data_IF_104826036463
#
_entry.id   IF_104826036463
#
_cell.length_a   1.000
_cell.length_b   1.000
_cell.length_c   1.000
_cell.angle_alpha   90.00
_cell.angle_beta   90.00
_cell.angle_gamma   90.00
#
_symmetry.space_group_name_H-M   'P 1'
#
loop_
_entity.id
_entity.type
_entity.pdbx_description
1 polymer ?
#
# COMPACT_ATOMS: atom_id res chain seq x y z
N UNK A 1 -36.39 74.96 32.37
CA UNK A 1 -37.41 74.66 33.58
C UNK A 1 -36.58 72.86 34.53
N UNK A 2 -35.50 73.09 35.32
CA UNK A 2 -34.91 72.09 35.88
C UNK A 2 -35.79 71.68 36.42
N UNK A 3 -36.71 70.89 36.19
CA UNK A 3 -37.34 69.80 37.16
C UNK A 3 -36.02 69.15 37.66
N UNK A 4 -35.80 69.71 38.83
CA UNK A 4 -34.25 68.77 39.90
C UNK A 4 -35.32 68.05 40.18
N UNK A 5 -35.75 66.69 39.86
CA UNK A 5 -36.76 65.45 40.56
C UNK A 5 -35.73 65.26 41.71
N UNK A 6 -36.99 65.48 42.49
CA UNK A 6 -36.61 65.18 43.59
C UNK A 6 -36.37 63.58 43.68
N UNK A 7 -35.21 63.16 44.10
CA UNK A 7 -34.59 61.51 43.91
C UNK A 7 -34.95 61.29 45.38
N UNK A 8 -36.09 61.46 45.56
CA UNK A 8 -36.65 60.59 46.31
C UNK A 8 -36.43 59.13 46.65
N UNK A 9 -35.74 58.71 48.29
CA UNK A 9 -35.27 57.42 48.07
C UNK A 9 -36.76 57.00 47.54
N UNK A 10 -36.39 55.66 46.47
CA UNK A 10 -37.14 54.84 45.15
C UNK A 10 -38.52 54.48 45.78
N UNK A 11 -39.21 54.46 45.53
CA UNK A 11 -40.60 53.82 45.78
C UNK A 11 -40.61 52.17 45.75
N UNK A 12 -39.57 51.64 45.60
CA UNK A 12 -39.00 50.44 45.79
C UNK A 12 -38.43 50.49 47.47
N UNK A 13 -37.54 50.79 47.43
CA UNK A 13 -37.00 51.23 48.83
C UNK A 13 -37.81 51.77 50.16
N UNK A 14 -38.77 52.42 49.82
CA UNK A 14 -39.97 52.92 50.74
C UNK A 14 -40.69 51.17 51.01
N UNK A 15 -41.52 51.01 50.12
CA UNK A 15 -42.28 49.68 49.78
C UNK A 15 -41.27 48.19 50.90
N UNK A 16 -40.04 48.21 50.71
CA UNK A 16 -39.33 46.92 51.37
C UNK A 16 -39.22 47.23 52.36
N UNK A 17 -39.07 48.49 53.18
CA UNK A 17 -38.88 49.32 54.19
C UNK A 17 -39.86 48.79 55.18
N UNK A 18 -41.24 49.10 54.51
CA UNK A 18 -43.05 48.63 54.84
C UNK A 18 -43.17 47.05 55.26
N UNK A 19 -42.42 46.74 54.22
CA UNK A 19 -42.95 44.74 54.60
C UNK A 19 -41.13 44.71 55.55
N UNK A 20 -40.34 45.10 55.95
CA UNK A 20 -39.26 44.77 56.48
C UNK A 20 -39.71 44.00 58.70
N UNK A 21 -40.82 45.17 58.66
CA UNK A 21 -41.31 45.07 59.97
C UNK A 21 -40.07 45.32 61.01
N UNK A 22 -39.47 46.78 60.61
CA UNK A 22 -38.68 47.86 60.93
C UNK A 22 -39.91 48.97 61.87
N UNK A 23 -39.11 49.23 62.60
CA UNK A 23 -39.51 50.68 63.29
C UNK A 23 -39.68 51.96 62.06
N UNK A 24 -40.43 52.84 62.04
CA UNK A 24 -40.50 53.70 60.65
C UNK A 24 -38.86 54.38 60.81
N UNK A 25 -38.85 54.87 62.33
CA UNK A 25 -37.27 55.37 62.99
C UNK A 25 -36.10 54.27 62.25
N UNK A 26 -35.76 53.34 62.56
CA UNK A 26 -34.98 52.37 62.51
C UNK A 26 -34.92 52.21 60.63
N UNK A 27 -36.04 52.13 60.03
CA UNK A 27 -35.82 52.18 58.68
C UNK A 27 -35.27 53.06 57.87
N UNK A 28 -35.93 54.29 58.78
CA UNK A 28 -35.51 55.55 57.81
C UNK A 28 -33.62 56.19 58.16
N UNK A 29 -33.19 55.38 59.29
CA UNK A 29 -31.86 55.67 59.71
C UNK A 29 -31.21 54.79 58.48
N UNK A 30 -31.31 53.47 58.21
CA UNK A 30 -30.81 52.92 57.00
C UNK A 30 -30.80 53.57 55.85
N UNK A 31 -31.65 53.89 55.63
CA UNK A 31 -32.13 55.02 54.37
C UNK A 31 -31.25 56.10 54.09
N UNK A 32 -31.34 56.71 55.29
CA UNK A 32 -30.12 57.91 55.17
C UNK A 32 -28.99 57.75 54.67
N UNK A 33 -28.44 56.26 55.39
CA UNK A 33 -27.13 56.00 55.44
C UNK A 33 -26.66 55.92 53.73
N UNK A 34 -27.88 55.03 52.65
CA UNK A 34 -27.88 54.61 51.77
C UNK A 34 -28.29 55.60 50.82
N UNK A 35 -28.45 56.74 50.96
CA UNK A 35 -28.98 57.85 50.20
C UNK A 35 -28.37 58.24 49.55
N UNK A 36 -26.98 58.65 49.47
CA UNK A 36 -25.72 59.17 48.98
C UNK A 36 -25.99 58.72 48.11
N UNK A 37 -26.04 57.07 47.74
CA UNK A 37 -25.23 56.24 47.45
C UNK A 37 -25.96 55.85 46.08
N UNK A 38 -27.61 56.00 46.35
CA UNK A 38 -28.54 56.34 45.30
C UNK A 38 -28.68 57.32 44.80
N UNK A 39 -28.36 58.50 45.27
CA UNK A 39 -27.75 59.66 44.36
C UNK A 39 -26.70 60.01 43.41
N UNK A 40 -26.23 58.87 43.62
CA UNK A 40 -24.40 59.25 43.19
C UNK A 40 -24.87 58.41 41.55
N UNK A 41 -25.46 57.34 42.20
CA UNK A 41 -25.55 56.47 41.04
C UNK A 41 -26.51 56.49 39.75
N UNK A 42 -27.88 57.34 40.25
CA UNK A 42 -28.42 58.06 39.34
C UNK A 42 -27.70 58.78 38.60
N UNK A 43 -26.88 59.78 39.28
CA UNK A 43 -25.99 60.54 38.77
C UNK A 43 -25.05 60.20 37.40
N UNK A 44 -24.69 59.38 37.98
CA UNK A 44 -23.65 58.27 36.87
C UNK A 44 -23.85 57.39 36.31
N UNK A 45 -25.71 57.10 36.48
CA UNK A 45 -26.12 56.50 35.35
C UNK A 45 -26.46 57.59 33.51
N UNK A 46 -26.40 58.64 33.97
CA UNK A 46 -27.03 59.64 32.96
C UNK A 46 -25.53 59.63 32.56
N UNK A 47 -24.37 59.94 32.84
CA UNK A 47 -23.06 60.41 32.55
C UNK A 47 -22.62 59.14 31.94
N UNK A 48 -22.88 57.92 32.55
CA UNK A 48 -22.24 56.80 31.84
C UNK A 48 -22.81 56.87 30.25
N UNK A 49 -24.20 56.51 30.25
CA UNK A 49 -25.15 56.65 28.88
C UNK A 49 -24.62 57.85 27.81
N UNK A 50 -23.82 59.47 28.66
CA UNK A 50 -23.10 60.03 27.50
C UNK A 50 -21.50 59.42 26.88
N UNK A 51 -20.97 58.96 27.67
CA UNK A 51 -19.80 58.36 27.58
C UNK A 51 -20.08 56.99 26.44
N UNK A 52 -19.96 57.38 25.13
CA UNK A 52 -19.81 56.39 23.87
C UNK A 52 -18.50 56.51 23.02
N UNK A 53 -17.91 55.38 23.40
CA UNK A 53 -16.67 55.11 22.76
C UNK A 53 -16.79 54.71 21.63
N UNK A 54 -16.65 55.27 20.16
CA UNK A 54 -16.54 55.24 18.81
C UNK A 54 -15.22 54.42 18.16
N UNK A 55 -14.52 55.16 18.66
CA UNK A 55 -12.93 55.65 18.15
C UNK A 55 -11.78 55.14 18.71
N UNK A 56 -10.62 54.94 19.07
CA UNK A 56 -9.62 54.27 19.72
C UNK A 56 -8.77 55.97 20.42
N UNK A 57 -8.84 56.96 18.99
CA UNK A 57 -8.68 58.37 19.32
C UNK A 57 -8.89 58.86 20.27
N UNK A 58 -10.46 58.61 21.02
CA UNK A 58 -11.43 58.99 21.80
C UNK A 58 -10.92 58.64 23.19
N UNK A 59 -9.50 59.03 23.17
CA UNK A 59 -9.05 59.25 24.49
C UNK A 59 -9.53 59.82 26.10
N UNK A 60 -10.17 60.93 25.73
CA UNK A 60 -10.58 61.53 26.43
C UNK A 60 -11.59 60.86 27.33
N UNK A 61 -12.71 60.03 26.50
CA UNK A 61 -14.13 59.39 26.46
C UNK A 61 -13.56 58.28 27.34
N UNK A 62 -12.33 57.24 27.08
CA UNK A 62 -11.95 56.59 27.27
C UNK A 62 -11.33 56.47 29.23
N UNK A 63 -10.74 57.98 29.29
CA UNK A 63 -10.15 58.09 30.39
C UNK A 63 -11.52 58.34 31.19
N UNK A 64 -12.36 59.28 31.07
CA UNK A 64 -13.39 59.71 31.54
C UNK A 64 -14.55 58.05 32.26
N UNK A 65 -14.38 57.36 31.36
CA UNK A 65 -15.27 56.11 31.81
C UNK A 65 -14.00 54.97 32.86
N UNK A 66 -12.75 55.09 32.50
CA UNK A 66 -11.93 54.99 33.75
C UNK A 66 -12.50 55.20 34.98
N UNK A 67 -12.44 56.61 35.13
CA UNK A 67 -12.36 57.36 35.89
C UNK A 67 -13.82 56.76 36.70
N UNK A 68 -14.58 57.51 35.70
CA UNK A 68 -16.19 56.67 36.42
C UNK A 68 -16.33 55.31 37.00
N UNK A 69 -15.77 53.99 36.20
CA UNK A 69 -15.80 53.19 36.98
C UNK A 69 -15.14 52.85 37.88
N UNK A 70 -14.01 53.80 38.01
CA UNK A 70 -13.24 53.71 39.72
C UNK A 70 -14.35 54.00 40.69
N UNK A 71 -14.99 55.25 40.36
CA UNK A 71 -16.00 55.73 41.15
C UNK A 71 -17.32 54.83 41.65
N UNK A 72 -17.63 54.33 40.53
CA UNK A 72 -19.16 53.59 41.26
C UNK A 72 -18.48 52.09 41.51
N UNK A 73 -16.96 51.64 41.02
CA UNK A 73 -16.62 50.18 41.82
C UNK A 73 -15.95 50.83 43.06
N UNK A 74 -15.77 51.88 43.69
CA UNK A 74 -15.56 52.06 44.65
C UNK A 74 -16.85 52.70 45.89
N UNK A 75 -17.51 52.81 45.09
CA UNK A 75 -19.30 52.81 45.70
C UNK A 75 -19.98 52.10 45.55
N UNK A 76 -19.25 51.04 44.78
CA UNK A 76 -19.93 49.29 45.06
C UNK A 76 -19.12 48.42 46.54
N UNK A 77 -17.85 49.03 46.76
CA UNK A 77 -17.20 48.58 47.73
C UNK A 77 -17.85 49.33 49.01
N UNK A 78 -17.59 50.33 49.12
CA UNK A 78 -18.09 50.91 50.27
C UNK A 78 -19.48 50.71 50.62
N UNK A 79 -20.66 50.76 49.68
CA UNK A 79 -22.09 50.55 50.45
C UNK A 79 -22.03 48.81 50.92
N UNK A 80 -20.93 47.89 50.15
CA UNK A 80 -20.85 46.43 50.70
C UNK A 80 -20.63 46.69 52.10
N UNK A 81 -19.27 47.28 52.24
CA UNK A 81 -18.62 47.51 53.61
C UNK A 81 -19.79 47.97 54.63
N UNK A 82 -20.44 48.65 54.13
CA UNK A 82 -21.25 49.66 55.09
C UNK A 82 -22.69 48.42 55.22
N UNK A 83 -23.23 48.21 54.48
CA UNK A 83 -24.23 46.28 54.91
C UNK A 83 -22.95 45.41 55.64
N UNK A 84 -22.16 44.99 55.52
CA UNK A 84 -21.62 44.63 56.75
C UNK A 84 -21.65 45.02 57.74
N UNK A 85 -20.69 46.20 57.75
CA UNK A 85 -20.68 46.52 59.07
C UNK A 85 -22.28 46.94 60.17
N UNK A 86 -23.46 47.79 59.54
CA UNK A 86 -24.62 46.87 60.04
C UNK A 86 -25.38 45.80 60.25
N UNK A 87 -25.33 44.81 59.56
CA UNK A 87 -25.72 43.85 59.68
C UNK A 87 -25.57 43.03 60.92
N UNK A 88 -24.27 43.14 61.50
CA UNK A 88 -24.17 42.89 62.34
C UNK A 88 -25.12 43.54 64.22
N UNK A 89 -25.54 43.90 63.89
CA UNK A 89 -26.31 44.63 65.09
C UNK A 89 -27.67 44.20 64.98
N UNK A 90 -28.53 43.20 63.99
CA UNK A 90 -29.93 42.51 64.00
C UNK A 90 -30.15 41.93 63.16
N UNK A 91 -30.82 40.80 63.54
CA UNK A 91 -31.30 39.69 62.12
C UNK A 91 -32.43 40.22 61.51
N UNK A 92 -33.30 41.17 61.88
CA UNK A 92 -34.48 41.86 60.69
C UNK A 92 -33.77 43.42 60.70
N UNK A 93 -33.10 44.23 61.08
CA UNK A 93 -32.52 45.34 60.52
C UNK A 93 -31.77 44.25 59.25
N UNK A 94 -30.49 43.75 59.91
CA UNK A 94 -30.01 42.99 58.67
C UNK A 94 -30.38 42.58 57.47
N UNK A 95 -31.83 42.09 57.35
CA UNK A 95 -32.69 41.47 56.41
C UNK A 95 -32.80 42.51 55.27
N UNK A 96 -33.07 43.86 55.53
CA UNK A 96 -33.62 44.93 55.07
C UNK A 96 -32.62 45.69 54.42
N UNK A 97 -31.02 45.53 55.56
CA UNK A 97 -30.25 46.15 54.66
C UNK A 97 -29.42 45.34 53.66
N UNK A 98 -29.31 43.86 53.71
CA UNK A 98 -29.68 42.86 52.56
C UNK A 98 -30.24 43.27 51.63
N UNK A 99 -31.75 43.59 51.42
CA UNK A 99 -32.65 44.05 50.69
C UNK A 99 -31.83 45.58 50.23
N UNK A 100 -31.75 46.72 50.62
CA UNK A 100 -31.36 47.99 49.98
C UNK A 100 -29.79 47.55 49.58
N UNK A 101 -28.86 46.83 49.83
CA UNK A 101 -27.46 46.53 49.62
C UNK A 101 -28.09 45.95 47.80
N UNK A 102 -28.88 44.69 47.97
CA UNK A 102 -29.14 44.37 46.67
C UNK A 102 -29.48 45.11 45.36
N UNK A 103 -30.29 46.37 45.50
CA UNK A 103 -30.76 46.85 45.13
C UNK A 103 -30.13 48.38 44.85
N UNK A 104 -29.40 48.74 45.23
CA UNK A 104 -28.15 49.41 45.06
C UNK A 104 -27.08 48.52 44.33
N UNK A 105 -26.79 47.32 44.22
CA UNK A 105 -25.92 45.99 43.17
C UNK A 105 -26.77 46.13 42.05
N UNK A 106 -27.81 46.22 42.18
CA UNK A 106 -29.21 45.73 40.49
C UNK A 106 -28.48 47.49 40.24
N UNK A 107 -28.60 48.44 40.26
CA UNK A 107 -28.20 49.75 39.98
C UNK A 107 -27.23 50.39 39.51
N UNK A 108 -25.83 49.56 40.15
CA UNK A 108 -24.47 49.79 39.77
C UNK A 108 -23.98 49.18 38.98
N UNK A 109 -24.33 47.60 38.85
CA UNK A 109 -24.06 46.58 38.16
C UNK A 109 -23.81 46.83 36.44
N UNK A 110 -24.85 47.23 36.26
CA UNK A 110 -25.38 47.52 34.84
C UNK A 110 -24.27 48.85 34.14
N UNK A 111 -23.86 49.80 35.31
CA UNK A 111 -23.52 51.15 35.48
C UNK A 111 -21.68 50.73 34.73
N UNK A 112 -21.41 49.85 36.35
CA UNK A 112 -19.82 49.49 36.08
C UNK A 112 -20.12 48.26 34.72
N UNK A 113 -20.70 47.84 34.10
CA UNK A 113 -20.64 47.04 33.35
C UNK A 113 -20.12 47.64 31.90
N UNK A 114 -21.33 48.92 31.39
CA UNK A 114 -20.96 49.89 30.66
C UNK A 114 -19.81 50.29 30.15
N UNK A 115 -19.33 51.19 31.89
CA UNK A 115 -18.07 52.00 31.49
C UNK A 115 -17.05 51.32 31.43
N UNK A 116 -16.83 49.70 32.17
CA UNK A 116 -15.95 48.89 32.00
C UNK A 116 -15.64 48.65 30.76
N UNK A 117 -16.70 48.46 29.46
CA UNK A 117 -17.09 48.36 28.11
C UNK A 117 -16.02 49.61 27.15
N UNK A 118 -16.51 50.69 27.89
CA UNK A 118 -16.17 52.11 27.30
C UNK A 118 -14.42 52.03 27.84
N UNK A 119 -14.69 51.43 28.70
CA UNK A 119 -12.65 51.86 28.92
C UNK A 119 -11.85 50.67 28.72
N UNK A 120 -12.77 49.56 28.07
CA UNK A 120 -11.66 48.14 27.56
C UNK A 120 -11.60 48.03 25.79
N UNK A 121 -12.70 49.49 25.08
CA UNK A 121 -13.05 49.88 24.12
C UNK A 121 -11.35 49.48 23.14
N UNK A 122 -10.14 49.98 23.38
CA UNK A 122 -9.30 49.44 23.03
C UNK A 122 -8.69 47.83 22.69
N UNK A 123 -8.92 47.40 23.72
CA UNK A 123 -8.20 46.11 23.91
C UNK A 123 -9.41 44.79 22.99
N UNK A 124 -10.59 45.45 23.68
CA UNK A 124 -11.78 44.52 22.66
C UNK A 124 -11.43 44.74 21.64
N UNK A 125 -11.11 45.81 20.91
CA UNK A 125 -11.19 46.22 19.62
C UNK A 125 -9.79 45.70 18.85
N UNK A 126 -9.09 45.83 19.52
CA UNK A 126 -7.33 44.84 19.17
C UNK A 126 -7.47 43.60 19.21
N UNK A 127 -8.21 42.92 20.16
CA UNK A 127 -8.39 41.22 20.06
C UNK A 127 -9.38 40.81 19.05
N UNK A 128 -10.19 41.71 18.57
CA UNK A 128 -11.25 41.43 17.68
C UNK A 128 -10.26 41.29 16.52
N UNK A 129 -9.69 42.25 16.22
CA UNK A 129 -8.73 42.66 14.90
C UNK A 129 -7.75 41.39 14.92
N UNK A 130 -6.97 40.93 15.83
CA UNK A 130 -6.47 39.82 15.98
C UNK A 130 -6.75 38.74 15.16
N UNK A 131 -8.34 38.19 16.29
CA UNK A 131 -9.20 36.98 15.68
C UNK A 131 -9.57 37.16 14.50
N UNK A 132 -9.52 38.26 13.73
CA UNK A 132 -9.68 38.36 12.34
C UNK A 132 -9.33 37.98 11.62
N UNK A 133 -7.78 38.54 11.52
CA UNK A 133 -6.64 38.22 10.99
C UNK A 133 -6.13 36.93 11.16
N UNK A 134 -6.68 36.10 12.34
CA UNK A 134 -5.95 34.83 12.56
C UNK A 134 -6.97 34.08 12.03
N UNK A 135 -8.55 34.13 11.75
CA UNK A 135 -9.43 33.47 11.05
C UNK A 135 -8.84 33.38 9.46
N UNK A 136 -8.75 35.07 9.25
CA UNK A 136 -8.41 35.37 7.59
C UNK A 136 -6.98 34.37 7.56
N UNK A 137 -5.94 34.28 8.02
CA UNK A 137 -5.14 33.60 7.85
C UNK A 137 -5.16 31.85 7.91
N UNK A 138 -5.59 31.49 8.93
CA UNK A 138 -5.96 29.97 8.99
C UNK A 138 -6.85 29.97 7.57
N UNK A 139 -8.38 30.68 7.05
CA UNK A 139 -8.76 30.18 5.56
C UNK A 139 -7.72 30.25 4.42
N UNK A 140 -7.27 31.33 4.50
CA UNK A 140 -6.03 31.21 3.32
C UNK A 140 -4.96 29.99 3.36
N UNK A 141 -4.71 29.44 4.54
CA UNK A 141 -4.00 28.52 4.34
C UNK A 141 -4.64 27.38 3.99
N UNK A 142 -5.69 27.00 4.51
CA UNK A 142 -6.81 25.80 4.11
C UNK A 142 -6.90 25.90 2.50
N UNK A 143 -7.18 27.18 2.34
CA UNK A 143 -7.68 27.17 0.60
C UNK A 143 -6.03 26.87 -0.19
N UNK A 144 -5.22 27.16 0.37
CA UNK A 144 -3.65 26.55 -0.28
C UNK A 144 -3.37 24.79 -0.24
N UNK A 145 -3.28 24.83 1.16
CA UNK A 145 -3.49 23.12 1.49
C UNK A 145 -4.69 22.43 0.88
N UNK A 146 -6.29 22.90 0.48
CA UNK A 146 -6.95 22.21 -0.78
C UNK A 146 -6.37 22.67 -1.79
N UNK A 147 -5.94 23.41 -2.75
CA UNK A 147 -5.37 23.76 -3.75
C UNK A 147 -4.00 22.32 -4.25
N UNK A 148 -3.25 22.44 -3.20
CA UNK A 148 -1.97 21.56 -3.35
C UNK A 148 -2.36 20.29 -3.43
N UNK A 149 -3.57 19.68 -2.38
CA UNK A 149 -4.47 18.28 -2.86
C UNK A 149 -4.93 18.07 -3.95
N UNK A 150 -5.83 19.29 -4.63
CA UNK A 150 -6.51 18.36 -5.70
C UNK A 150 -5.20 18.88 -6.59
N UNK A 151 -3.97 19.54 -6.98
CA UNK A 151 -2.96 19.53 -7.82
C UNK A 151 -2.49 17.93 -7.90
N UNK A 152 -2.30 17.27 -6.45
CA UNK A 152 -1.25 16.11 -5.99
C UNK A 152 -2.85 14.94 -6.69
N UNK A 153 -4.26 15.29 -6.69
CA UNK A 153 -4.76 13.85 -7.18
C UNK A 153 -4.50 14.25 -8.32
N UNK A 154 -4.91 15.05 -8.89
CA UNK A 154 -4.82 15.19 -10.51
C UNK A 154 -3.75 14.65 -11.05
N UNK A 155 -2.34 14.94 -10.40
CA UNK A 155 -1.38 14.17 -11.21
C UNK A 155 -1.37 13.15 -11.16
N UNK A 156 -2.04 12.51 -9.88
CA UNK A 156 -1.94 11.07 -9.78
C UNK A 156 -3.13 10.36 -10.84
N UNK A 157 -4.15 11.09 -11.42
CA UNK A 157 -5.11 10.41 -11.70
C UNK A 157 -4.44 10.45 -13.67
N UNK A 158 -3.45 11.50 -13.88
CA UNK A 158 -2.67 12.18 -15.16
C UNK A 158 -1.98 10.61 -15.30
N UNK A 159 -1.57 10.37 -14.07
CA UNK A 159 -0.44 9.05 -14.09
C UNK A 159 -1.11 7.97 -13.83
N UNK A 160 -2.50 7.72 -13.82
CA UNK A 160 -3.06 6.31 -13.87
C UNK A 160 -3.65 6.33 -15.30
N UNK A 161 -4.51 7.34 -16.05
CA UNK A 161 -4.29 7.33 -17.27
C UNK A 161 -2.98 6.96 -17.88
N UNK A 162 -1.71 7.50 -17.79
CA UNK A 162 -0.85 7.45 -18.42
C UNK A 162 -0.21 6.27 -18.50
N UNK A 163 -0.15 4.83 -17.53
CA UNK A 163 -0.12 3.42 -17.04
C UNK A 163 -1.02 2.77 -17.66
N UNK A 164 -2.49 3.27 -17.55
CA UNK A 164 -3.33 2.47 -18.76
C UNK A 164 -2.98 2.58 -19.93
N UNK A 165 -3.03 3.70 -20.64
CA UNK A 165 -2.80 3.56 -22.32
C UNK A 165 -1.02 3.07 -22.36
N UNK A 166 -0.25 2.51 -21.86
CA UNK A 166 0.44 1.96 -21.51
C UNK A 166 0.98 0.74 -21.30
N UNK A 167 -0.38 0.16 -20.62
CA UNK A 167 -0.35 -1.26 -20.21
C UNK A 167 -1.40 -1.39 -21.90
N UNK A 168 -2.13 -1.03 -22.23
CA UNK A 168 -3.00 -0.91 -23.76
C UNK A 168 -2.30 -1.58 -24.74
N UNK A 169 -1.00 -0.70 -24.65
CA UNK A 169 0.04 -0.71 -26.04
C UNK A 169 0.81 -1.98 -25.44
N UNK A 170 1.34 -2.58 -24.46
CA UNK A 170 2.24 -3.77 -24.22
C UNK A 170 1.01 -4.80 -24.65
N UNK A 171 -0.22 -5.14 -24.37
CA UNK A 171 -1.25 -6.12 -24.40
C UNK A 171 -1.73 -6.27 -25.70
N UNK A 172 -1.38 -5.38 -26.90
CA UNK A 172 -1.81 -5.19 -28.25
C UNK A 172 -0.38 -5.92 -29.12
N UNK A 173 0.89 -4.85 -28.39
CA UNK A 173 2.26 -5.96 -28.61
C UNK A 173 2.48 -6.78 -28.75
N UNK A 174 1.86 -7.62 -27.09
CA UNK A 174 1.80 -8.90 -26.92
C UNK A 174 1.17 -10.10 -28.02
N UNK A 175 -0.21 -9.44 -28.33
CA UNK A 175 -0.92 -9.90 -28.80
C UNK A 175 -0.37 -10.27 -30.18
N UNK A 176 0.50 -9.16 -30.78
CA UNK A 176 0.91 -9.28 -31.78
C UNK A 176 2.24 -10.05 -32.25
N UNK A 177 2.87 -10.43 -30.86
CA UNK A 177 4.21 -11.28 -30.80
C UNK A 177 4.08 -12.37 -30.36
N UNK A 178 2.59 -12.83 -30.10
CA UNK A 178 2.03 -14.30 -29.90
C UNK A 178 1.70 -14.63 -31.27
N UNK A 179 0.79 -14.43 -31.90
CA UNK A 179 0.57 -14.62 -33.29
C UNK A 179 1.40 -14.77 -34.39
N UNK A 180 2.51 -13.42 -34.29
CA UNK A 180 3.57 -13.80 -34.84
C UNK A 180 4.80 -15.04 -35.19
N UNK A 181 4.47 -15.16 -33.52
CA UNK A 181 5.33 -16.56 -33.13
C UNK A 181 4.71 -17.92 -33.35
N UNK A 182 3.44 -17.81 -33.20
CA UNK A 182 2.36 -18.94 -34.09
C UNK A 182 2.60 -19.49 -35.24
N UNK A 183 2.54 -18.05 -35.90
CA UNK A 183 3.03 -18.14 -37.67
C UNK A 183 4.17 -18.93 -37.64
N UNK A 184 5.14 -18.39 -37.22
CA UNK A 184 6.45 -18.90 -37.37
C UNK A 184 6.84 -20.07 -36.55
N UNK A 185 6.23 -20.66 -35.74
CA UNK A 185 6.21 -22.18 -35.50
C UNK A 185 5.06 -22.71 -36.22
N UNK A 186 4.43 -22.41 -37.26
CA UNK A 186 3.32 -23.48 -37.91
C UNK A 186 4.46 -23.38 -38.96
N UNK A 187 5.33 -22.76 -39.63
CA UNK A 187 6.37 -22.58 -40.47
C UNK A 187 7.84 -23.00 -40.64
N UNK A 188 7.71 -23.23 -39.33
CA UNK A 188 8.82 -24.17 -38.63
C UNK A 188 8.36 -25.97 -38.42
N UNK A 189 7.37 -26.12 -38.25
CA UNK A 189 6.85 -27.41 -38.11
C UNK A 189 6.34 -28.17 -39.45
N UNK A 190 5.97 -27.14 -40.63
CA UNK A 190 5.70 -27.36 -41.81
C UNK A 190 6.74 -27.78 -42.49
N UNK A 191 8.09 -26.93 -42.76
CA UNK A 191 9.02 -27.06 -42.49
C UNK A 191 9.92 -28.44 -41.71
N UNK A 192 9.62 -28.65 -40.74
CA UNK A 192 9.99 -29.75 -40.30
C UNK A 192 9.62 -31.31 -40.98
N UNK A 193 8.45 -31.03 -41.17
CA UNK A 193 7.28 -32.42 -41.93
C UNK A 193 7.88 -32.99 -43.51
N UNK A 194 8.26 -31.20 -44.30
CA UNK A 194 8.87 -31.17 -45.46
C UNK A 194 10.08 -32.10 -45.61
N UNK A 195 10.87 -31.79 -44.47
CA UNK A 195 12.18 -32.56 -44.07
C UNK A 195 12.21 -33.29 -43.72
N UNK A 196 11.78 -34.07 -43.65
CA UNK A 196 11.32 -35.86 -42.22
C UNK A 196 10.60 -36.41 -43.50
N UNK A 197 9.86 -35.77 -44.29
CA UNK A 197 9.45 -36.52 -45.58
C UNK A 197 10.49 -36.64 -46.81
N UNK A 198 11.08 -35.56 -46.65
CA UNK A 198 12.51 -35.76 -47.99
C UNK A 198 13.45 -37.27 -47.21
N UNK A 199 13.79 -36.82 -46.04
CA UNK A 199 14.61 -38.01 -45.25
C UNK A 199 14.01 -39.52 -45.23
N UNK A 200 12.78 -39.55 -44.89
CA UNK A 200 12.09 -40.62 -45.71
C UNK A 200 12.47 -41.60 -46.76
N UNK A 201 11.50 -40.04 -47.66
CA UNK A 201 12.35 -40.52 -49.37
C UNK A 201 13.49 -41.04 -49.69
N UNK A 202 14.70 -40.09 -49.41
CA UNK A 202 15.81 -40.72 -49.33
C UNK A 202 16.24 -42.01 -48.74
N UNK A 203 15.77 -42.39 -47.28
CA UNK A 203 16.08 -43.51 -46.66
C UNK A 203 15.95 -44.65 -47.33
N UNK A 204 14.24 -44.77 -48.28
CA UNK A 204 13.42 -45.91 -48.71
C UNK A 204 14.27 -45.86 -50.29
N UNK A 205 14.75 -44.58 -51.10
CA UNK A 205 15.59 -44.61 -52.02
C UNK A 205 16.47 -46.16 -51.44
N UNK A 206 17.65 -45.44 -50.99
CA UNK A 206 18.58 -45.66 -50.19
C UNK A 206 18.39 -47.44 -50.26
N UNK A 207 16.99 -47.78 -49.45
CA UNK A 207 16.63 -49.15 -49.12
C UNK A 207 16.90 -49.88 -50.06
N UNK A 208 15.86 -49.29 -51.49
CA UNK A 208 15.75 -49.96 -52.58
C UNK A 208 17.33 -50.36 -53.52
N UNK A 209 17.65 -49.20 -53.13
CA UNK A 209 19.60 -49.68 -53.88
C UNK A 209 20.33 -50.38 -53.65
N UNK A 210 20.36 -50.42 -52.06
CA UNK A 210 20.81 -51.48 -51.26
C UNK A 210 20.27 -52.85 -51.22
N UNK A 211 18.96 -53.53 -51.61
CA UNK A 211 18.45 -54.75 -51.86
C UNK A 211 18.63 -54.72 -53.37
N UNK A 212 18.82 -54.00 -54.24
CA UNK A 212 19.15 -54.32 -55.44
C UNK A 212 20.60 -54.61 -55.34
N UNK A 213 21.58 -54.11 -54.72
CA UNK A 213 23.15 -54.52 -54.66
C UNK A 213 23.24 -55.98 -54.61
N UNK A 214 22.26 -55.80 -53.12
CA UNK A 214 22.39 -57.52 -52.39
C UNK A 214 21.76 -58.56 -52.96
N UNK A 215 20.40 -58.20 -53.90
CA UNK A 215 20.19 -59.63 -54.65
C UNK A 215 20.86 -59.62 -55.73
N UNK A 216 21.64 -59.07 -56.58
CA UNK A 216 22.89 -59.30 -57.51
C UNK A 216 24.02 -59.24 -56.73
N UNK A 217 24.47 -59.77 -55.97
CA UNK A 217 25.40 -60.13 -54.66
C UNK A 217 25.26 -61.46 -54.81
N UNK A 218 23.79 -61.89 -53.99
CA UNK A 218 23.43 -62.98 -54.62
C UNK A 218 23.15 -63.88 -55.10
N UNK A 219 22.78 -63.02 -56.22
CA UNK A 219 22.86 -64.10 -57.82
C UNK A 219 24.69 -64.35 -57.83
N UNK A 220 25.17 -63.33 -57.81
CA UNK A 220 26.73 -63.62 -58.38
C UNK A 220 27.48 -64.56 -57.34
N UNK A 221 27.17 -64.81 -56.30
CA UNK A 221 27.21 -65.72 -54.88
C UNK A 221 26.98 -67.25 -55.52
N UNK A 222 25.41 -67.40 -55.67
CA UNK A 222 24.68 -68.55 -56.35
C UNK A 222 25.93 -68.85 -57.65
N UNK A 223 25.49 -68.22 -58.77
CA UNK A 223 26.48 -68.41 -59.50
C UNK A 223 27.95 -68.94 -59.36
N UNK A 224 28.89 -68.43 -58.88
CA UNK A 224 30.13 -68.71 -57.93
C UNK A 224 30.39 -69.92 -57.48
N UNK A 225 28.92 -69.82 -56.45
CA UNK A 225 28.90 -71.14 -55.51
C UNK A 225 28.51 -72.42 -56.65
N UNK A 226 27.74 -72.27 -57.53
CA UNK A 226 26.90 -73.37 -58.66
C UNK A 226 28.62 -73.66 -59.74
N UNK A 227 29.11 -72.62 -59.93
CA UNK A 227 30.53 -73.01 -60.91
C UNK A 227 31.46 -73.96 -60.07
N UNK A 228 31.61 -73.60 -58.63
CA UNK A 228 32.95 -74.25 -57.73
C UNK A 228 32.13 -75.80 -57.65
N UNK A 229 30.83 -75.57 -57.39
CA UNK A 229 30.22 -76.73 -57.12
C UNK A 229 30.69 -77.93 -58.27
N UNK A 230 29.95 -77.43 -59.75
CA UNK A 230 30.49 -77.81 -60.84
C UNK A 230 31.66 -78.25 -61.07
N UNK A 231 32.44 -77.77 -60.49
CA UNK A 231 34.26 -77.70 -60.62
C UNK A 231 34.61 -78.81 -59.33
N UNK A 232 34.60 -78.33 -58.09
CA UNK A 232 34.58 -79.62 -57.28
C UNK A 232 33.99 -80.87 -57.59
N UNK A 233 32.68 -81.27 -58.03
CA UNK A 233 32.47 -82.27 -58.97
C UNK A 233 33.13 -83.00 -60.03
N UNK A 234 33.53 -81.65 -60.48
CA UNK A 234 34.48 -82.69 -61.56
C UNK A 234 35.57 -82.91 -61.26
N UNK A 235 36.73 -82.09 -60.22
CA UNK A 235 37.62 -82.51 -59.32
C UNK A 235 37.03 -84.15 -58.64
N UNK A 236 36.04 -84.31 -57.72
CA UNK A 236 35.63 -85.07 -57.61
C UNK A 236 35.71 -86.63 -58.34
N UNK A 237 35.52 -86.85 -59.25
CA UNK A 237 34.98 -87.30 -60.41
C UNK A 237 36.83 -87.84 -61.33
N UNK A 238 37.38 -87.09 -61.23
CA UNK A 238 38.93 -87.48 -61.42
C UNK A 238 39.63 -88.21 -60.16
N UNK A 239 39.13 -87.63 -59.13
CA UNK A 239 40.34 -87.71 -57.67
C UNK A 239 39.17 -89.71 -57.32
N UNK A 240 38.14 -89.70 -58.12
CA UNK A 240 37.65 -91.02 -58.12
C UNK A 240 38.28 -91.81 -59.18
N UNK A 241 38.20 -91.56 -60.27
CA UNK A 241 38.80 -92.00 -61.19
C UNK A 241 40.24 -92.62 -60.86
N UNK A 242 41.11 -91.43 -60.13
CA UNK A 242 42.51 -92.16 -59.99
C UNK A 242 42.77 -92.66 -58.51
N UNK A 243 41.61 -92.73 -57.48
CA UNK A 243 41.39 -93.98 -56.62
C UNK A 243 41.07 -95.06 -57.02
N UNK A 244 40.19 -95.11 -58.39
CA UNK A 244 40.19 -96.19 -58.85
C UNK A 244 41.29 -97.07 -59.73
N UNK A 245 42.07 -95.98 -60.74
CA UNK A 245 43.03 -96.17 -60.87
C UNK A 245 44.46 -97.02 -59.70
N UNK A 246 44.71 -96.09 -58.72
CA UNK A 246 45.69 -96.49 -57.46
C UNK A 246 44.63 -97.66 -57.09
N UNK A 247 43.13 -98.44 -56.76
CA UNK A 247 42.83 -99.66 -56.32
C UNK A 247 43.15 -100.71 -57.44
N UNK A 248 42.78 -100.37 -58.65
CA UNK A 248 43.76 -101.58 -59.67
C UNK A 248 45.00 -101.84 -59.81
N UNK A 249 46.08 -100.98 -58.90
CA UNK A 249 47.28 -100.99 -59.13
C UNK A 249 47.67 -101.25 -57.67
N UNK A 250 47.04 -101.52 -56.87
CA UNK A 250 46.78 -102.10 -55.47
C UNK A 250 46.42 -103.46 -55.72
N UNK A 251 45.39 -103.75 -56.32
CA UNK A 251 45.42 -105.25 -56.35
C UNK A 251 46.27 -106.02 -57.78
N UNK A 252 47.02 -104.82 -58.26
CA UNK A 252 47.99 -105.60 -59.14
C UNK A 252 49.64 -105.92 -58.58
N UNK A 253 49.76 -105.04 -57.53
CA UNK A 253 50.85 -105.17 -56.64
C UNK A 253 51.20 -106.27 -55.27
N UNK A 254 49.81 -106.77 -55.58
CA UNK A 254 49.23 -107.66 -53.75
C UNK A 254 49.38 -108.87 -54.47
N UNK A 255 49.89 -109.68 -55.56
CA UNK A 255 49.88 -110.78 -56.34
C UNK A 255 51.44 -111.51 -56.11
N UNK A 256 52.74 -110.72 -56.29
CA UNK A 256 53.95 -111.53 -55.89
C UNK A 256 54.37 -111.19 -54.37
N UNK A 257 53.64 -110.38 -53.87
CA UNK A 257 54.21 -110.34 -52.26
C UNK A 257 54.01 -111.37 -51.31
N UNK A 258 52.95 -112.48 -51.56
CA UNK A 258 52.82 -113.74 -50.99
C UNK A 258 53.66 -114.96 -51.21
N UNK A 259 54.52 -114.90 -51.99
CA UNK A 259 55.45 -115.85 -52.42
C UNK A 259 57.16 -115.65 -51.92
N UNK A 260 57.76 -114.41 -51.35
CA UNK A 260 58.53 -113.93 -50.76
C UNK A 260 59.12 -114.20 -49.65
N UNK A 261 58.34 -114.08 -48.52
CA UNK A 261 58.19 -114.26 -47.25
C UNK A 261 58.28 -116.25 -46.57
N UNK A 262 58.61 -116.95 -47.63
CA UNK A 262 58.49 -118.23 -47.10
C UNK A 262 59.92 -118.64 -47.24
N UNK A 263 60.98 -118.39 -47.55
CA UNK A 263 62.66 -118.83 -47.52
C UNK A 263 63.54 -117.95 -47.68
N UNK A 264 63.85 -117.56 -46.30
CA UNK A 264 64.92 -117.07 -45.68
C UNK A 264 65.22 -118.19 -44.11
N UNK A 265 65.82 -118.85 -44.21
CA UNK A 265 66.48 -119.71 -43.38
C UNK A 265 68.23 -119.22 -43.46
N UNK A 266 68.64 -118.56 -42.80
CA UNK A 266 70.26 -118.35 -43.15
C UNK A 266 71.08 -120.29 -42.83
N UNK A 267 71.13 -120.39 -43.59
CA UNK A 267 72.16 -121.66 -43.95
C UNK A 267 73.27 -121.73 -42.74
N UNK A 268 73.94 -120.80 -42.21
CA UNK A 268 74.80 -120.96 -40.83
C UNK A 268 74.41 -121.31 -39.27
N UNK A 269 73.45 -120.72 -39.30
CA UNK A 269 72.64 -120.46 -37.68
C UNK A 269 71.48 -120.55 -37.82
N UNK A 270 70.42 -120.82 -38.27
CA UNK A 270 69.28 -121.26 -38.44
C UNK A 270 67.99 -120.61 -37.48
N UNK A 271 68.79 -119.34 -37.31
CA UNK A 271 67.39 -117.94 -37.08
C UNK A 271 66.49 -117.70 -37.65
N UNK A 272 65.45 -117.45 -37.47
CA UNK A 272 64.22 -117.06 -38.51
C UNK A 272 64.56 -115.29 -37.97
N UNK A 273 64.01 -114.09 -38.50
CA UNK A 273 64.07 -112.82 -37.93
C UNK A 273 62.63 -112.43 -38.56
N UNK A 274 61.47 -112.21 -38.14
CA UNK A 274 60.80 -110.96 -37.95
C UNK A 274 60.41 -109.87 -37.51
N UNK A 275 60.81 -108.34 -38.84
CA UNK A 275 61.00 -107.30 -38.59
C UNK A 275 59.69 -107.05 -38.51
N UNK A 276 58.63 -107.18 -37.56
CA UNK A 276 57.81 -106.14 -36.49
C UNK A 276 58.22 -104.61 -36.39
N UNK A 277 58.22 -103.93 -36.92
CA UNK A 277 57.94 -102.37 -36.76
C UNK A 277 58.49 -101.26 -37.60
N UNK A 278 57.52 -100.61 -38.10
CA UNK A 278 56.82 -99.22 -37.44
C UNK A 278 55.76 -98.65 -38.61
N UNK A 279 54.78 -97.55 -38.39
CA UNK A 279 54.80 -96.82 -37.32
C UNK A 279 53.31 -97.36 -36.45
#
# INVERSE_FOLDING_TARGET
MNEVMTIGVSDKLQRMMMNSGLTAEQGQKVLDLFKEYTSIAALWEVKAKEIVVTDITQTVEIQRAAVGRKIISRMRIDAEATRVELKNKSLREGKFIDAVANELKSLIAPIEMHLKAQENFVKIKEEREADERRIKAEALLKEQEEKEAADVEKARLEQEEADRSERERIYEENARLTREHEKNRKELEDERKKAEKERIAAEEKSNKELRAIEEKARKEREEIESKAAAEKAKQDRVLAEERAKALAIKEEKAQPRALLDAQITCPECGHKFTSTQSP
#
